data_IF_197617185864
#
_entry.id   IF_197617185864
#
_cell.length_a   1.000
_cell.length_b   1.000
_cell.length_c   1.000
_cell.angle_alpha   90.00
_cell.angle_beta   90.00
_cell.angle_gamma   90.00
#
_symmetry.space_group_name_H-M   'P 1'
#
loop_
_entity.id
_entity.type
_entity.pdbx_description
1 polymer ?
#
# COMPACT_ATOMS: atom_id res chain seq x y z
N UNK A 1 -15.32 8.65 1.80
CA UNK A 1 -16.08 7.28 1.80
C UNK A 1 -15.03 6.28 2.18
N UNK A 2 -15.30 5.61 3.52
CA UNK A 2 -14.30 4.72 3.82
C UNK A 2 -15.01 3.55 4.54
N UNK A 3 -14.11 2.19 4.56
CA UNK A 3 -14.71 0.87 4.70
C UNK A 3 -14.57 1.43 6.17
N UNK A 4 -15.31 0.78 7.11
CA UNK A 4 -15.87 0.71 8.67
C UNK A 4 -14.88 -0.54 9.40
N UNK A 5 -13.98 -1.23 8.85
CA UNK A 5 -13.15 -2.19 9.23
C UNK A 5 -11.94 -2.19 9.36
N UNK A 6 -11.44 -0.72 8.94
CA UNK A 6 -10.34 -0.22 8.64
C UNK A 6 -9.81 1.05 9.57
N UNK A 7 -8.86 1.26 10.83
CA UNK A 7 -8.07 2.11 11.18
C UNK A 7 -7.20 2.71 10.60
N UNK A 8 -6.52 3.99 10.31
CA UNK A 8 -5.36 4.61 9.72
C UNK A 8 -5.12 5.82 10.29
N UNK A 9 -4.24 5.91 10.53
CA UNK A 9 -3.84 7.89 11.35
C UNK A 9 -3.58 8.66 9.68
N UNK A 10 -4.26 9.28 9.46
CA UNK A 10 -4.66 9.78 8.10
C UNK A 10 -4.93 11.36 8.85
N UNK A 11 -4.20 12.74 8.44
CA UNK A 11 -4.93 14.01 8.46
C UNK A 11 -6.02 14.14 7.10
N UNK A 12 -7.14 14.26 7.81
CA UNK A 12 -8.20 14.84 6.78
C UNK A 12 -8.25 15.72 6.01
N UNK A 13 -7.41 16.94 6.94
CA UNK A 13 -7.81 18.46 6.36
C UNK A 13 -6.67 18.24 5.17
N UNK A 14 -6.08 17.59 5.09
CA UNK A 14 -4.40 17.75 4.44
C UNK A 14 -4.64 16.68 3.23
N UNK A 15 -5.38 15.74 2.91
CA UNK A 15 -6.35 15.04 2.11
C UNK A 15 -7.60 15.70 1.76
N UNK A 16 -8.33 16.81 1.74
CA UNK A 16 -9.15 17.37 1.66
C UNK A 16 -8.34 18.55 0.35
N UNK A 17 -7.39 19.15 0.71
CA UNK A 17 -6.72 20.19 0.54
C UNK A 17 -6.31 19.66 -0.82
N UNK A 18 -5.63 18.43 -0.87
CA UNK A 18 -4.57 17.56 -1.42
C UNK A 18 -5.86 17.02 -2.76
N UNK A 19 -6.71 16.90 -2.59
CA UNK A 19 -8.03 16.60 -3.74
C UNK A 19 -8.55 17.81 -4.39
N UNK A 20 -9.09 19.36 -3.55
CA UNK A 20 -9.24 20.27 -4.36
C UNK A 20 -8.40 20.52 -5.12
N UNK A 21 -6.78 20.64 -4.89
CA UNK A 21 -6.26 20.71 -5.38
C UNK A 21 -5.08 20.38 -6.98
N UNK A 22 -6.30 19.21 -7.22
CA UNK A 22 -6.17 18.38 -8.32
C UNK A 22 -7.81 18.45 -9.12
N UNK A 23 -7.65 18.19 -10.77
CA UNK A 23 -8.94 18.48 -11.37
C UNK A 23 -9.39 16.77 -10.86
N UNK A 24 -8.86 15.62 -10.41
CA UNK A 24 -9.11 14.37 -10.60
C UNK A 24 -10.97 14.39 -9.68
N UNK A 25 -11.35 13.33 -10.76
CA UNK A 25 -12.65 13.26 -9.96
C UNK A 25 -13.13 12.05 -8.69
N UNK A 26 -11.75 11.80 -8.33
CA UNK A 26 -11.93 11.22 -6.73
C UNK A 26 -10.06 11.26 -6.17
N UNK A 27 -9.78 10.80 -5.06
CA UNK A 27 -8.87 11.22 -4.21
C UNK A 27 -9.06 9.11 -3.39
N UNK A 28 -8.13 8.59 -3.54
CA UNK A 28 -8.12 6.97 -2.41
C UNK A 28 -6.28 7.47 -1.75
N UNK A 29 -6.79 7.03 -0.63
CA UNK A 29 -5.36 6.59 0.20
C UNK A 29 -5.22 5.00 0.17
N UNK A 30 -3.92 5.07 -0.38
CA UNK A 30 -3.68 3.24 -0.30
C UNK A 30 -2.90 2.92 0.52
N UNK A 31 -2.73 1.98 1.02
CA UNK A 31 -1.93 1.23 2.19
C UNK A 31 -0.98 -0.07 1.79
N UNK A 32 0.03 -0.36 1.86
CA UNK A 32 1.23 -1.41 1.67
C UNK A 32 0.69 -2.69 2.56
N UNK A 33 -0.37 -3.58 1.81
CA UNK A 33 -0.33 -4.77 2.47
C UNK A 33 0.65 -5.33 2.68
N UNK A 34 0.72 -6.10 4.23
CA UNK A 34 1.76 -7.54 4.46
C UNK A 34 1.64 -8.37 2.94
N UNK A 35 2.54 -8.99 3.20
CA UNK A 35 2.37 -10.22 2.52
C UNK A 35 1.98 -11.55 3.46
N UNK A 36 1.28 -12.65 3.14
CA UNK A 36 0.97 -13.53 3.49
C UNK A 36 1.81 -14.61 3.52
N UNK A 37 2.58 -14.44 2.96
CA UNK A 37 3.62 -15.61 2.63
C UNK A 37 5.16 -14.85 2.95
N UNK A 38 6.29 -15.61 3.07
CA UNK A 38 7.66 -15.28 3.05
C UNK A 38 8.17 -14.66 1.84
N UNK A 39 9.03 -13.45 1.88
CA UNK A 39 9.17 -12.42 0.91
C UNK A 39 11.12 -13.03 0.12
N UNK A 40 11.55 -13.25 -0.55
CA UNK A 40 12.67 -13.90 -0.73
C UNK A 40 13.08 -13.02 -2.26
N UNK A 41 14.35 -12.71 -1.66
CA UNK A 41 14.95 -11.79 -2.91
C UNK A 41 16.08 -12.55 -3.18
N UNK A 42 16.33 -12.60 -4.61
CA UNK A 42 17.26 -13.13 -5.38
C UNK A 42 18.13 -12.55 -6.65
N UNK A 43 19.67 -12.58 -6.35
CA UNK A 43 20.19 -12.34 -7.55
C UNK A 43 19.78 -12.37 -8.85
N UNK A 44 20.44 -12.19 -10.12
CA UNK A 44 20.50 -12.40 -10.88
C UNK A 44 20.65 -13.98 -11.34
N UNK A 45 21.91 -14.82 -10.71
CA UNK A 45 22.02 -15.41 -10.65
C UNK A 45 21.27 -16.94 -9.84
N UNK A 46 19.48 -16.66 -10.25
CA UNK A 46 18.86 -17.12 -9.08
C UNK A 46 19.34 -17.79 -7.56
N UNK A 47 20.38 -17.31 -6.93
CA UNK A 47 20.78 -17.40 -5.60
C UNK A 47 20.17 -16.63 -4.87
N UNK A 48 19.36 -17.07 -3.56
CA UNK A 48 18.93 -16.51 -2.44
C UNK A 48 19.41 -15.41 -1.56
N UNK A 49 19.18 -14.45 -1.31
CA UNK A 49 20.49 -13.09 -1.13
C UNK A 49 19.68 -12.59 0.49
N UNK A 50 18.37 -12.70 0.40
CA UNK A 50 17.28 -12.60 1.33
C UNK A 50 16.34 -13.16 1.69
N UNK A 51 15.76 -13.39 3.41
CA UNK A 51 14.45 -13.99 3.14
C UNK A 51 13.55 -12.58 4.20
N UNK A 52 12.39 -12.70 4.22
CA UNK A 52 11.27 -12.04 5.10
C UNK A 52 10.53 -12.46 4.99
N UNK A 53 9.99 -13.23 6.83
CA UNK A 53 8.90 -14.09 6.87
C UNK A 53 8.06 -12.68 6.96
N UNK A 54 6.35 -12.87 6.27
CA UNK A 54 5.68 -11.83 6.05
C UNK A 54 5.92 -10.36 5.78
N UNK A 55 6.79 -10.28 5.35
CA UNK A 55 7.51 -9.18 4.61
C UNK A 55 6.29 -8.30 4.00
N UNK A 56 6.71 -6.91 3.85
CA UNK A 56 5.98 -5.95 2.75
C UNK A 56 6.65 -5.61 1.68
N UNK A 57 6.01 -6.17 0.42
CA UNK A 57 6.69 -6.10 -0.98
C UNK A 57 7.08 -4.45 -1.16
N UNK A 58 7.94 -4.33 -2.13
CA UNK A 58 8.75 -3.42 -2.07
C UNK A 58 8.14 -2.50 -3.49
N UNK A 59 6.90 -3.03 -3.78
CA UNK A 59 6.15 -2.11 -5.08
C UNK A 59 4.71 -1.66 -4.70
N UNK A 60 4.74 -0.91 -5.39
CA UNK A 60 3.95 0.64 -5.50
C UNK A 60 2.57 0.01 -5.72
N UNK A 61 1.74 0.56 -4.74
CA UNK A 61 0.40 1.12 -4.64
C UNK A 61 -1.15 -0.01 -4.92
N UNK A 62 -1.34 -0.79 -3.59
CA UNK A 62 -2.78 -1.56 -3.65
C UNK A 62 -3.81 -0.59 -3.02
N UNK A 63 -4.44 -0.37 -4.13
CA UNK A 63 -5.53 -0.08 -3.82
C UNK A 63 -6.78 -0.58 -2.90
N UNK A 64 -7.01 -0.65 -1.87
CA UNK A 64 -8.04 -1.78 -0.75
C UNK A 64 -8.80 -1.15 -1.72
N UNK A 65 -9.10 -2.73 -2.61
CA UNK A 65 -10.62 -3.26 -3.34
C UNK A 65 -10.82 -4.64 -2.42
N UNK A 66 -10.92 -4.84 -2.02
CA UNK A 66 -11.49 -6.18 -1.59
C UNK A 66 -12.50 -6.31 -2.14
N UNK A 67 -12.66 -7.37 -3.30
CA UNK A 67 -13.53 -7.79 -4.21
C UNK A 67 -13.10 -8.85 -4.26
#
# INVERSE_FOLDING_TARGET
>A
MTYGDGLANINLEDLVKFHENHNGVATFTITQPQSRFGIVETNPQNLVTSFSEKGKFKIKLIVDLWF
#
